data_IF_521817858666
#
_entry.id   IF_521817858666
#
_cell.length_a   1.000
_cell.length_b   1.000
_cell.length_c   1.000
_cell.angle_alpha   90.00
_cell.angle_beta   90.00
_cell.angle_gamma   90.00
#
_symmetry.space_group_name_H-M   'P 1'
#
loop_
_entity.id
_entity.type
_entity.pdbx_description
1 polymer ?
#
# COMPACT_ATOMS: atom_id res chain seq x y z
N UNK A 1 -2.72 13.97 -13.77
CA UNK A 1 -4.67 13.62 -13.19
C UNK A 1 -4.77 14.27 -11.94
N UNK A 2 -6.00 15.32 -11.96
CA UNK A 2 -6.66 15.53 -10.99
C UNK A 2 -7.10 14.58 -10.32
N UNK A 3 -7.37 14.32 -8.82
CA UNK A 3 -7.70 13.35 -8.35
C UNK A 3 -8.48 14.46 -6.96
N UNK A 4 -10.06 14.01 -6.26
CA UNK A 4 -10.28 14.30 -5.59
C UNK A 4 -10.64 13.40 -4.44
N UNK A 5 -10.08 13.70 -3.16
CA UNK A 5 -10.28 11.87 -2.88
C UNK A 5 -10.73 12.25 -1.31
N UNK A 6 -11.76 11.67 -1.15
CA UNK A 6 -12.71 11.41 0.54
C UNK A 6 -12.29 9.80 0.84
N UNK A 7 -11.84 9.64 2.12
CA UNK A 7 -11.58 8.34 3.00
C UNK A 7 -12.00 8.72 4.56
N UNK A 8 -12.86 7.94 4.61
CA UNK A 8 -13.71 8.02 5.85
C UNK A 8 -13.29 6.45 6.64
N UNK A 9 -12.65 6.36 7.95
CA UNK A 9 -12.82 5.14 8.84
C UNK A 9 -13.27 5.42 9.91
N UNK A 10 -13.79 4.53 10.02
CA UNK A 10 -14.98 4.81 11.75
C UNK A 10 -14.68 3.21 12.27
N UNK A 11 -13.86 3.14 13.83
CA UNK A 11 -13.73 2.04 13.93
C UNK A 11 -14.89 2.25 15.43
N UNK A 12 -15.39 0.90 15.67
CA UNK A 12 -16.47 0.48 16.73
C UNK A 12 -16.23 -0.20 17.68
N UNK A 13 -15.87 0.08 19.42
CA UNK A 13 -15.92 -0.86 20.11
C UNK A 13 -17.34 -1.78 21.22
N UNK A 14 -17.25 -2.62 21.37
CA UNK A 14 -18.29 -3.07 22.13
C UNK A 14 -18.26 -2.72 23.77
N UNK A 15 -17.16 -2.58 24.02
CA UNK A 15 -17.18 -1.73 25.09
C UNK A 15 -16.35 -0.37 25.43
N UNK A 16 -16.12 0.53 26.62
CA UNK A 16 -15.22 1.46 26.50
C UNK A 16 -13.65 1.42 26.23
N UNK A 17 -13.07 2.22 25.17
CA UNK A 17 -11.66 2.24 25.41
C UNK A 17 -11.10 2.93 25.84
N UNK A 18 -10.11 2.76 26.89
CA UNK A 18 -9.53 3.62 28.44
C UNK A 18 -8.29 4.70 27.79
N UNK A 19 -7.65 4.11 26.50
CA UNK A 19 -6.50 4.81 26.34
C UNK A 19 -5.97 4.26 24.40
N UNK A 20 -5.92 4.56 23.99
CA UNK A 20 -5.53 4.17 22.44
C UNK A 20 -5.05 5.19 21.89
N UNK A 21 -3.56 4.45 21.06
CA UNK A 21 -3.01 5.69 20.29
C UNK A 21 -2.57 4.70 18.87
N UNK A 22 -2.93 5.65 17.85
CA UNK A 22 -2.99 5.24 16.35
C UNK A 22 -1.57 6.03 15.89
N UNK A 23 -0.71 4.74 14.92
CA UNK A 23 -0.33 6.01 13.23
C UNK A 23 -0.95 5.75 12.52
N UNK A 24 -1.60 7.09 11.55
CA UNK A 24 -1.74 7.24 10.40
C UNK A 24 -1.12 7.94 9.43
N UNK A 25 -1.22 6.83 8.24
CA UNK A 25 -0.50 7.28 6.97
C UNK A 25 -1.50 7.25 6.08
N UNK A 26 -1.75 8.73 6.42
CA UNK A 26 -3.17 9.08 5.69
C UNK A 26 -2.79 10.45 4.58
N UNK A 27 -1.66 10.78 4.96
CA UNK A 27 -0.93 12.26 4.17
C UNK A 27 0.16 11.69 2.91
N UNK A 28 -0.31 11.81 1.39
CA UNK A 28 0.92 11.82 0.59
C UNK A 28 1.54 12.69 0.92
N UNK A 29 2.98 12.33 0.41
CA UNK A 29 4.19 13.44 -0.11
C UNK A 29 4.27 13.80 -1.62
N UNK A 30 4.43 15.02 -1.78
CA UNK A 30 5.61 15.62 -3.13
C UNK A 30 6.25 14.68 -3.05
N UNK A 31 6.17 14.49 -4.79
CA UNK A 31 7.31 13.85 -5.30
C UNK A 31 7.59 14.68 -6.86
N UNK A 32 8.21 14.01 -7.64
CA UNK A 32 8.29 14.52 -9.00
C UNK A 32 7.20 14.19 -9.80
N UNK A 33 6.36 13.11 -9.49
CA UNK A 33 5.02 12.78 -10.16
C UNK A 33 3.66 13.06 -8.99
N UNK A 34 3.75 13.54 -8.46
CA UNK A 34 2.66 13.63 -7.25
C UNK A 34 2.99 15.00 -6.96
N UNK A 35 1.65 16.21 -6.45
CA UNK A 35 1.59 17.15 -6.14
C UNK A 35 0.32 16.84 -5.17
N UNK A 36 0.71 17.43 -4.17
CA UNK A 36 -0.95 17.73 -2.37
C UNK A 36 -1.17 18.95 -2.85
N UNK A 37 -2.63 19.23 -3.36
CA UNK A 37 -2.86 20.39 -3.54
C UNK A 37 -3.84 21.02 -2.24
N UNK A 38 -4.86 20.12 -2.04
CA UNK A 38 -5.33 20.40 -0.45
C UNK A 38 -4.99 19.09 0.27
N UNK A 39 -5.01 18.77 1.43
CA UNK A 39 -5.24 17.45 2.33
C UNK A 39 -5.40 17.97 3.99
N UNK A 40 -6.73 17.49 4.21
CA UNK A 40 -6.92 17.34 5.76
C UNK A 40 -7.25 16.25 5.93
N UNK A 41 -6.85 16.13 7.54
CA UNK A 41 -7.22 14.99 8.56
C UNK A 41 -8.13 15.51 9.02
N UNK A 42 -9.23 14.83 9.70
CA UNK A 42 -10.18 15.36 11.04
C UNK A 42 -10.00 14.10 11.65
N UNK A 43 -9.67 13.99 12.94
CA UNK A 43 -9.51 13.36 13.95
C UNK A 43 -10.50 13.88 15.13
N UNK A 44 -10.99 12.92 16.24
CA UNK A 44 -11.56 13.27 17.42
C UNK A 44 -10.06 13.47 18.77
N UNK A 45 -9.01 14.21 18.42
CA UNK A 45 -8.18 14.35 19.00
C UNK A 45 -6.96 15.06 18.27
N UNK A 46 -5.97 15.58 18.67
CA UNK A 46 -4.60 16.31 18.39
C UNK A 46 -3.93 15.45 17.60
N UNK A 47 -3.44 15.98 16.20
CA UNK A 47 -2.57 14.97 15.10
C UNK A 47 -1.34 15.70 15.30
N UNK A 48 -0.23 14.82 16.13
CA UNK A 48 1.18 15.19 15.74
C UNK A 48 1.79 14.27 14.42
N UNK A 49 2.27 15.41 13.34
CA UNK A 49 3.38 14.92 12.68
C UNK A 49 4.49 15.02 12.55
N UNK A 50 4.84 13.79 11.77
CA UNK A 50 5.87 13.30 11.77
C UNK A 50 6.67 12.60 10.28
N UNK A 51 7.61 12.28 10.71
CA UNK A 51 7.85 11.38 9.12
C UNK A 51 8.96 10.38 9.52
N UNK A 52 8.81 9.41 8.96
CA UNK A 52 9.02 8.15 9.49
C UNK A 52 10.50 7.52 8.52
N UNK A 53 10.66 6.12 8.77
CA UNK A 53 12.10 5.91 8.11
C UNK A 53 11.76 5.84 6.79
N UNK A 54 10.57 5.24 6.17
CA UNK A 54 10.59 5.44 5.00
C UNK A 54 10.43 6.65 4.43
N UNK A 55 10.38 7.51 4.70
CA UNK A 55 9.78 9.38 4.43
C UNK A 55 8.41 9.58 4.10
N UNK A 56 7.98 8.66 4.84
CA UNK A 56 6.36 9.19 5.03
C UNK A 56 5.61 10.02 5.52
N UNK A 57 4.22 10.96 5.33
CA UNK A 57 4.26 11.83 6.55
C UNK A 57 3.61 10.38 7.13
N UNK A 58 3.86 10.49 8.35
CA UNK A 58 2.90 10.03 9.34
C UNK A 58 1.62 11.06 10.95
N UNK A 59 0.84 10.52 11.17
CA UNK A 59 0.50 11.55 12.39
C UNK A 59 0.25 10.05 13.57
N UNK A 60 0.53 10.87 14.91
CA UNK A 60 0.11 10.05 15.96
C UNK A 60 -1.25 10.40 16.30
N UNK A 61 -2.12 10.07 17.31
CA UNK A 61 -3.60 10.34 17.60
C UNK A 61 -3.03 9.59 18.63
N UNK A 62 -3.37 10.29 19.54
CA UNK A 62 -3.61 9.68 21.20
C UNK A 62 -4.99 10.18 21.98
N UNK A 63 -5.69 8.89 22.01
CA UNK A 63 -6.95 9.13 23.08
C UNK A 63 -6.92 8.68 24.72
N UNK A 64 -6.85 9.44 25.52
CA UNK A 64 -6.33 9.39 26.74
C UNK A 64 -7.19 8.99 27.72
N UNK A 65 -9.50 9.03 27.18
CA UNK A 65 -10.53 9.31 27.42
C UNK A 65 -11.02 8.25 26.78
N UNK A 66 -12.09 7.68 27.88
CA UNK A 66 -12.70 6.49 27.62
C UNK A 66 -13.29 6.67 26.36
N UNK A 67 -14.03 6.02 25.14
CA UNK A 67 -14.26 6.51 24.03
C UNK A 67 -15.00 4.93 23.53
N UNK A 68 -15.98 4.87 23.01
CA UNK A 68 -16.50 3.78 22.47
C UNK A 68 -16.60 3.33 20.11
N UNK A 69 -15.74 4.69 20.07
CA UNK A 69 -15.31 4.83 18.57
C UNK A 69 -14.77 5.83 17.93
N UNK A 70 -14.02 5.62 17.16
CA UNK A 70 -13.24 6.90 16.62
C UNK A 70 -13.59 6.65 14.89
N UNK A 71 -13.89 8.04 14.53
CA UNK A 71 -13.68 8.58 12.83
C UNK A 71 -12.68 9.43 12.27
N UNK A 72 -12.22 8.48 11.98
CA UNK A 72 -10.95 9.70 10.68
C UNK A 72 -11.58 9.76 9.47
N UNK A 73 -11.46 10.86 9.34
CA UNK A 73 -11.98 11.76 7.82
C UNK A 73 -10.56 11.88 7.30
N UNK A 74 -10.56 12.04 5.61
CA UNK A 74 -9.61 12.38 4.89
C UNK A 74 -10.30 13.20 3.52
N UNK A 75 -9.73 14.53 3.55
CA UNK A 75 -10.52 15.03 2.33
C UNK A 75 -9.26 15.61 1.55
N UNK A 76 -9.11 15.37 0.50
CA UNK A 76 -8.25 16.12 -0.19
C UNK A 76 -7.98 15.87 -1.82
N UNK A 77 -7.19 16.88 -1.82
CA UNK A 77 -6.61 17.05 -4.06
C UNK A 77 -5.31 17.10 -4.53
N UNK A 78 -5.17 15.99 -5.10
CA UNK A 78 -3.81 15.46 -5.48
C UNK A 78 -3.65 15.62 -7.16
N UNK A 79 -2.26 16.25 -7.99
CA UNK A 79 -2.14 16.31 -8.79
C UNK A 79 -1.21 15.10 -8.82
N UNK A 80 -1.27 14.08 -10.00
CA UNK A 80 -0.53 12.95 -10.44
C UNK A 80 -0.34 12.97 -11.72
N UNK A 81 1.16 12.53 -11.80
CA UNK A 81 1.13 12.74 -13.42
C UNK A 81 1.62 11.60 -13.70
N UNK A 82 1.43 10.70 -15.07
CA UNK A 82 1.67 9.90 -15.86
C UNK A 82 2.97 9.33 -15.66
N UNK A 83 3.06 8.12 -15.43
CA UNK A 83 4.71 7.42 -15.15
C UNK A 83 4.54 7.09 -16.53
N UNK A 84 6.00 6.51 -17.36
CA UNK A 84 6.46 6.14 -18.47
C UNK A 84 7.11 5.05 -17.96
N UNK A 85 6.09 3.80 -18.40
CA UNK A 85 6.46 2.56 -17.80
C UNK A 85 6.38 2.31 -16.44
N UNK A 86 5.74 3.05 -16.00
CA UNK A 86 6.06 3.02 -14.11
C UNK A 86 7.20 3.57 -13.72
N UNK A 87 7.96 3.88 -14.26
CA UNK A 87 9.34 5.09 -13.82
C UNK A 87 9.09 6.10 -13.23
N UNK A 88 9.37 6.00 -11.35
CA UNK A 88 9.83 6.55 -10.57
C UNK A 88 10.99 7.66 -10.72
N UNK A 89 12.07 6.95 -11.24
CA UNK A 89 13.30 7.40 -11.22
C UNK A 89 14.04 7.35 -10.05
N UNK A 90 15.30 8.25 -9.66
CA UNK A 90 16.27 8.07 -8.79
C UNK A 90 15.41 8.77 -7.24
N UNK A 91 15.62 7.82 -6.35
CA UNK A 91 14.47 8.54 -5.45
C UNK A 91 15.50 8.93 -4.26
N UNK A 92 14.50 9.77 -3.27
CA UNK A 92 15.42 10.35 -2.46
C UNK A 92 14.95 9.48 -1.02
N UNK A 93 15.41 8.59 -1.23
CA UNK A 93 15.14 7.41 0.20
C UNK A 93 16.01 7.70 1.33
N UNK A 94 15.13 7.81 2.11
CA UNK A 94 16.16 7.77 3.68
C UNK A 94 16.70 6.63 4.00
N UNK A 95 16.09 5.45 3.05
CA UNK A 95 16.76 3.73 3.44
C UNK A 95 17.70 3.95 2.56
N UNK A 96 19.12 3.45 2.28
CA UNK A 96 19.34 2.74 1.05
C UNK A 96 18.87 1.24 0.43
N UNK A 97 18.68 1.87 -0.98
CA UNK A 97 17.98 0.60 -1.41
C UNK A 97 18.04 -0.93 -1.04
N UNK A 98 18.88 -1.35 -0.77
CA UNK A 98 19.02 -2.64 -0.01
C UNK A 98 18.51 -2.74 1.31
N UNK A 99 17.93 -1.98 2.03
CA UNK A 99 17.34 -2.37 3.01
C UNK A 99 15.61 -2.57 2.76
N UNK A 100 15.29 -2.70 1.59
CA UNK A 100 14.33 -3.00 0.81
C UNK A 100 14.30 -4.68 -0.31
N UNK A 101 15.39 -5.30 0.24
CA UNK A 101 15.62 -6.75 -0.17
C UNK A 101 15.17 -7.35 1.13
N UNK A 102 15.07 -6.68 2.31
CA UNK A 102 14.90 -7.63 3.50
C UNK A 102 13.52 -7.86 3.78
N UNK A 103 12.97 -9.09 3.72
CA UNK A 103 11.73 -9.58 3.74
C UNK A 103 11.43 -9.81 5.00
N UNK A 104 10.11 -9.89 5.40
CA UNK A 104 8.84 -9.88 6.64
C UNK A 104 8.37 -11.34 6.45
N UNK A 105 7.92 -11.09 7.85
CA UNK A 105 6.70 -12.79 7.84
C UNK A 105 5.81 -13.17 6.92
N UNK A 106 5.46 -11.04 6.17
CA UNK A 106 4.40 -11.20 4.78
C UNK A 106 5.02 -11.66 3.99
N UNK A 107 6.11 -11.21 3.83
CA UNK A 107 6.69 -11.55 2.23
C UNK A 107 7.94 -12.32 2.42
N UNK A 108 8.00 -13.31 3.32
CA UNK A 108 9.23 -14.39 3.24
C UNK A 108 9.02 -15.71 1.99
N UNK A 109 10.15 -15.14 1.04
CA UNK A 109 10.00 -16.21 0.43
C UNK A 109 10.08 -17.31 0.48
N UNK A 110 9.02 -18.96 0.19
CA UNK A 110 9.65 -20.02 1.02
C UNK A 110 10.54 -20.62 -0.49
N UNK A 111 10.30 -22.26 -0.62
CA UNK A 111 10.79 -22.80 -1.81
C UNK A 111 10.24 -22.66 -2.77
N UNK A 112 8.91 -22.70 -2.69
CA UNK A 112 7.85 -22.62 -3.86
C UNK A 112 7.60 -21.55 -4.45
N UNK A 113 7.93 -20.73 -3.19
CA UNK A 113 7.74 -18.79 -3.97
C UNK A 113 8.62 -18.94 -4.65
N UNK A 114 10.06 -19.09 -4.30
CA UNK A 114 11.15 -19.53 -4.98
C UNK A 114 11.23 -20.19 -6.56
N UNK A 115 10.57 -21.21 -6.70
CA UNK A 115 10.25 -22.26 -7.67
C UNK A 115 9.54 -21.92 -9.01
N UNK A 116 8.13 -20.66 -8.22
CA UNK A 116 7.60 -19.93 -9.16
C UNK A 116 7.94 -18.91 -9.45
N UNK A 117 8.50 -17.96 -9.16
CA UNK A 117 9.61 -17.06 -9.47
C UNK A 117 10.38 -17.12 -10.16
N UNK A 118 11.13 -18.24 -10.36
CA UNK A 118 12.07 -18.63 -11.20
C UNK A 118 11.82 -19.42 -12.33
N UNK A 119 10.82 -20.01 -12.61
CA UNK A 119 10.20 -20.71 -13.66
C UNK A 119 9.13 -19.15 -14.67
N UNK A 120 8.74 -18.83 -14.24
CA UNK A 120 8.38 -17.34 -14.98
C UNK A 120 9.35 -16.52 -15.03
N UNK A 121 10.63 -16.33 -14.57
CA UNK A 121 11.85 -15.27 -14.66
C UNK A 121 13.18 -15.93 -14.88
N UNK A 122 13.39 -16.54 -15.59
CA UNK A 122 14.64 -17.67 -15.87
C UNK A 122 15.90 -17.57 -15.67
N UNK A 123 15.43 -15.95 -16.32
CA UNK A 123 17.13 -15.26 -16.38
C UNK A 123 17.21 -13.76 -15.33
N UNK A 124 16.06 -14.17 -14.24
CA UNK A 124 15.97 -12.99 -13.28
C UNK A 124 15.35 -11.58 -14.00
N UNK A 125 15.00 -10.61 -12.78
CA UNK A 125 14.26 -9.84 -12.69
C UNK A 125 15.01 -8.12 -13.26
N UNK A 126 15.31 -8.29 -14.53
CA UNK A 126 16.03 -6.81 -14.95
C UNK A 126 15.82 -5.79 -15.53
N UNK A 127 14.68 -6.06 -16.34
CA UNK A 127 13.41 -5.31 -17.42
C UNK A 127 12.28 -5.13 -16.76
N UNK A 128 12.45 -3.63 -17.42
CA UNK A 128 10.12 -3.58 -17.15
C UNK A 128 9.66 -4.45 -17.74
N UNK A 129 9.65 -5.05 -18.74
CA UNK A 129 9.13 -6.11 -19.08
C UNK A 129 8.98 -7.44 -18.33
N UNK A 130 10.21 -7.79 -17.49
CA UNK A 130 10.12 -9.04 -16.29
C UNK A 130 9.19 -8.62 -15.67
N UNK A 131 9.31 -7.58 -15.09
CA UNK A 131 8.21 -6.81 -13.92
C UNK A 131 6.69 -7.20 -14.19
N UNK A 132 6.32 -6.95 -14.82
CA UNK A 132 5.24 -7.26 -15.54
C UNK A 132 4.60 -8.44 -16.02
N UNK A 133 5.38 -9.49 -16.57
CA UNK A 133 5.85 -10.68 -16.94
C UNK A 133 5.21 -11.09 -15.30
N UNK A 134 5.95 -11.13 -14.22
CA UNK A 134 5.67 -11.56 -13.01
C UNK A 134 4.34 -11.05 -12.40
N UNK A 135 4.17 -10.09 -12.69
CA UNK A 135 2.77 -9.61 -12.27
C UNK A 135 1.41 -10.25 -12.60
N UNK A 136 1.40 -10.34 -13.89
CA UNK A 136 0.61 -11.18 -15.01
C UNK A 136 0.68 -12.64 -14.65
N UNK A 137 2.05 -13.18 -14.45
CA UNK A 137 1.61 -14.89 -13.70
C UNK A 137 1.19 -14.64 -12.15
N UNK A 138 1.67 -14.11 -11.52
CA UNK A 138 0.53 -13.88 -9.81
C UNK A 138 -0.46 -13.71 -9.81
N UNK A 139 -1.12 -12.65 -11.17
CA UNK A 139 -2.43 -12.28 -10.86
C UNK A 139 -3.05 -13.46 -11.59
N UNK A 140 -2.59 -14.61 -12.91
CA UNK A 140 -2.92 -15.32 -12.85
C UNK A 140 -3.33 -16.60 -12.33
N UNK A 141 -2.49 -17.02 -11.39
CA UNK A 141 -2.25 -17.55 -10.39
C UNK A 141 -2.78 -17.56 -9.19
N UNK A 142 -3.25 -16.42 -8.80
CA UNK A 142 -4.13 -15.86 -7.36
C UNK A 142 -5.56 -15.27 -8.33
N UNK A 143 -6.31 -15.61 -7.65
CA UNK A 143 -7.96 -15.29 -8.44
C UNK A 143 -7.89 -14.11 -7.04
N UNK A 144 -8.78 -12.68 -7.69
CA UNK A 144 -8.88 -11.55 -6.89
C UNK A 144 -10.38 -12.03 -6.34
N UNK A 145 -10.69 -12.24 -4.70
CA UNK A 145 -11.49 -12.62 -4.15
C UNK A 145 -11.35 -11.86 -2.78
N UNK A 146 -12.38 -10.96 -2.45
CA UNK A 146 -11.95 -10.42 -1.48
C UNK A 146 -13.20 -11.51 -0.37
N UNK A 147 -12.72 -11.19 0.75
CA UNK A 147 -13.18 -11.57 2.08
C UNK A 147 -12.13 -13.33 2.51
N UNK A 148 -11.62 -13.76 1.64
CA UNK A 148 -10.91 -15.13 1.45
C UNK A 148 -9.87 -14.96 2.33
N UNK A 149 -8.91 -13.85 2.62
CA UNK A 149 -7.81 -13.24 3.43
C UNK A 149 -7.91 -12.47 4.20
N UNK A 150 -7.12 -12.20 5.22
CA UNK A 150 -6.65 -10.98 5.86
C UNK A 150 -5.69 -10.45 5.89
N UNK A 151 -5.12 -9.28 7.31
CA UNK A 151 -3.87 -8.85 6.71
C UNK A 151 -2.86 -9.68 7.36
N UNK A 152 -2.75 -10.28 7.79
CA UNK A 152 -1.87 -11.65 8.37
C UNK A 152 -1.58 -12.90 7.62
N UNK A 153 -2.31 -12.39 6.56
CA UNK A 153 -2.14 -14.00 5.66
C UNK A 153 -0.94 -13.71 4.96
N UNK A 154 0.07 -14.64 4.79
CA UNK A 154 1.43 -14.66 4.20
C UNK A 154 1.47 -15.43 2.73
N UNK A 155 1.99 -14.34 1.74
CA UNK A 155 2.64 -15.01 0.56
C UNK A 155 2.69 -16.31 0.13
N UNK A 156 3.22 -17.42 1.35
CA UNK A 156 3.15 -18.33 0.78
C UNK A 156 1.97 -19.18 0.95
N UNK A 157 1.07 -18.68 2.02
CA UNK A 157 0.26 -19.07 2.22
C UNK A 157 -1.40 -18.70 0.83
N UNK A 158 -1.63 -17.27 0.70
CA UNK A 158 -1.79 -16.69 -0.67
C UNK A 158 -1.28 -17.17 -1.87
N UNK A 159 -0.13 -17.76 -2.31
CA UNK A 159 0.05 -18.65 -3.47
C UNK A 159 -0.53 -20.32 -3.21
N UNK A 160 -0.59 -20.74 -2.31
CA UNK A 160 -1.18 -21.86 -1.69
C UNK A 160 -2.50 -22.24 -1.76
N UNK A 161 -3.08 -21.37 -1.95
CA UNK A 161 -4.99 -20.62 -1.82
C UNK A 161 -4.86 -20.40 -2.88
N UNK A 162 -4.56 -19.65 -4.03
CA UNK A 162 -4.91 -19.02 -5.06
C UNK A 162 -5.98 -18.44 -5.32
N UNK A 163 -6.40 -17.17 -4.16
CA UNK A 163 -6.75 -16.38 -4.29
C UNK A 163 -6.48 -15.21 -3.18
N UNK A 164 -7.07 -14.28 -3.34
CA UNK A 164 -6.21 -13.00 -2.17
C UNK A 164 -7.32 -11.84 -3.12
N UNK A 165 -6.79 -10.63 -2.21
CA UNK A 165 -7.08 -9.41 -2.67
C UNK A 165 -5.52 -8.32 -2.80
N UNK A 166 -5.80 -7.19 -3.61
CA UNK A 166 -4.62 -6.35 -4.06
C UNK A 166 -3.64 -6.35 -3.04
N UNK A 167 -3.38 -6.70 -1.53
CA UNK A 167 -2.41 -6.54 -0.77
C UNK A 167 -2.02 -7.95 -0.95
N UNK A 168 -2.65 -9.05 -0.78
CA UNK A 168 -1.48 -10.49 -1.35
C UNK A 168 -0.88 -10.58 -2.18
N UNK A 169 -1.59 -9.65 -3.54
CA UNK A 169 -1.13 -9.98 -4.92
C UNK A 169 0.60 -8.68 -4.68
N UNK A 170 0.57 -7.86 -3.86
CA UNK A 170 1.39 -7.34 -3.73
C UNK A 170 2.30 -7.79 -2.90
N UNK A 171 2.17 -8.81 -1.81
CA UNK A 171 2.60 -9.31 -1.02
C UNK A 171 3.94 -10.38 -1.73
N UNK A 172 3.13 -11.05 -2.44
CA UNK A 172 3.24 -12.21 -3.47
C UNK A 172 4.42 -11.44 -4.31
N UNK A 173 4.07 -10.61 -5.02
CA UNK A 173 5.48 -10.24 -5.63
C UNK A 173 6.68 -9.63 -5.20
N UNK A 174 6.55 -9.13 -3.83
CA UNK A 174 7.66 -9.02 -3.23
C UNK A 174 8.68 -9.85 -2.78
N UNK A 175 7.57 -11.09 -2.22
CA UNK A 175 8.33 -12.14 -1.97
C UNK A 175 8.92 -12.79 -2.77
N UNK A 176 8.48 -12.95 -4.31
CA UNK A 176 9.28 -13.31 -5.51
C UNK A 176 10.11 -12.35 -5.60
N UNK A 177 10.26 -11.54 -5.61
CA UNK A 177 11.28 -10.48 -6.38
C UNK A 177 12.31 -10.26 -5.27
N UNK A 178 12.17 -10.02 -3.77
CA UNK A 178 13.37 -10.03 -3.05
C UNK A 178 13.84 -11.46 -2.93
N UNK A 179 13.36 -12.34 -3.42
CA UNK A 179 14.02 -13.90 -3.31
C UNK A 179 14.71 -14.27 -4.52
N UNK A 180 14.68 -13.52 -4.96
CA UNK A 180 15.59 -13.08 -6.42
C UNK A 180 16.98 -11.89 -6.10
N UNK A 181 16.98 -11.86 -5.14
CA UNK A 181 17.61 -10.71 -4.83
C UNK A 181 17.51 -9.29 -5.23
N UNK A 182 15.97 -8.43 -5.87
CA UNK A 182 15.75 -7.48 -6.17
C UNK A 182 15.46 -6.72 -5.01
N UNK A 183 15.50 -5.38 -4.99
CA UNK A 183 15.36 -4.25 -4.15
C UNK A 183 13.56 -4.32 -4.31
N UNK A 184 12.69 -4.40 -3.30
CA UNK A 184 11.46 -3.93 -3.61
C UNK A 184 10.45 -3.48 -2.44
N UNK A 185 9.61 -2.64 -2.41
CA UNK A 185 8.52 -1.72 -1.46
C UNK A 185 6.92 -2.06 -1.59
N UNK A 186 6.28 -2.66 -0.63
CA UNK A 186 5.08 -2.07 -0.63
C UNK A 186 4.29 -0.70 -0.88
N UNK A 187 3.35 -0.83 -1.69
CA UNK A 187 2.70 0.66 -1.95
C UNK A 187 1.36 0.64 -1.03
N UNK A 188 0.81 1.64 -0.03
CA UNK A 188 -0.71 1.81 -0.08
C UNK A 188 -0.62 2.56 -0.55
N UNK A 189 -2.14 3.34 -1.14
CA UNK A 189 -2.44 4.16 -2.04
C UNK A 189 -3.90 4.21 -2.41
N UNK A 190 -4.17 5.24 -3.10
CA UNK A 190 -5.56 5.21 -3.74
C UNK A 190 -5.26 5.26 -5.07
N UNK A 191 -6.62 4.56 -5.62
CA UNK A 191 -7.02 3.91 -7.19
C UNK A 191 -7.82 4.96 -7.83
N UNK A 192 -7.98 5.65 -8.48
CA UNK A 192 -8.78 6.14 -9.27
C UNK A 192 -9.64 4.95 -9.99
N UNK A 193 -10.64 4.26 -10.14
CA UNK A 193 -11.47 3.20 -10.81
C UNK A 193 -13.15 3.85 -11.16
N UNK A 194 -13.66 3.92 -12.60
CA UNK A 194 -14.97 3.93 -12.34
C UNK A 194 -15.57 2.48 -12.04
N UNK A 195 -15.11 1.98 -11.45
CA UNK A 195 -15.77 0.66 -10.38
C UNK A 195 -15.95 1.17 -8.62
N UNK A 196 -17.35 1.12 -8.27
CA UNK A 196 -17.88 1.59 -7.73
C UNK A 196 -17.15 0.72 -5.72
N UNK A 197 -16.19 -0.11 -6.23
CA UNK A 197 -15.90 -0.49 -5.05
C UNK A 197 -14.50 -0.59 -4.58
N UNK A 198 -13.78 0.14 -5.23
CA UNK A 198 -11.95 0.43 -5.02
C UNK A 198 -11.39 1.38 -4.98
N UNK A 199 -11.60 2.23 -3.91
CA UNK A 199 -10.81 3.12 -4.06
C UNK A 199 -9.38 3.52 -2.63
N UNK A 200 -9.67 1.92 -1.77
CA UNK A 200 -7.97 2.19 -1.34
C UNK A 200 -7.19 1.05 -2.01
N UNK A 201 -6.25 0.91 -2.19
CA UNK A 201 -5.35 -0.06 -3.15
C UNK A 201 -3.98 -0.15 -2.21
N UNK A 202 -3.79 -1.09 -3.15
CA UNK A 202 -1.73 -1.65 -3.02
C UNK A 202 -1.57 -2.38 -3.60
N UNK A 203 0.08 -1.85 -4.03
CA UNK A 203 0.85 -2.03 -5.16
C UNK A 203 2.27 -2.38 -5.01
N UNK A 204 3.27 -2.34 -5.73
CA UNK A 204 4.48 -2.46 -5.60
C UNK A 204 5.56 -2.07 -6.17
N UNK A 205 6.66 -1.04 -5.74
CA UNK A 205 7.81 -0.96 -6.22
C UNK A 205 8.97 -1.90 -6.60
N UNK A 206 9.60 -1.75 -7.53
CA UNK A 206 10.58 -2.65 -7.35
C UNK A 206 11.97 -1.60 -8.13
N UNK A 207 13.27 -2.17 -7.84
CA UNK A 207 14.42 -1.29 -8.10
C UNK A 207 14.94 -2.51 -9.39
N UNK A 208 15.38 -1.64 -10.13
CA UNK A 208 15.63 -1.44 -11.43
C UNK A 208 16.92 -1.13 -11.76
N UNK A 209 18.13 -1.91 -12.05
CA UNK A 209 19.35 -1.12 -12.47
C UNK A 209 19.32 -0.23 -13.52
N UNK A 210 20.05 1.09 -13.32
CA UNK A 210 19.75 1.92 -14.76
C UNK A 210 18.24 2.68 -15.03
N UNK A 211 17.18 1.94 -14.31
CA UNK A 211 16.09 2.76 -14.34
C UNK A 211 15.82 3.37 -13.02
N UNK A 212 15.88 2.66 -11.76
CA UNK A 212 15.18 3.40 -10.35
C UNK A 212 14.33 2.22 -10.13
N UNK A 213 13.46 3.32 -9.31
CA UNK A 213 11.78 2.87 -9.02
C UNK A 213 11.51 2.42 -9.78
N UNK A 214 10.68 1.08 -10.24
CA UNK A 214 9.45 0.91 -11.11
C UNK A 214 8.48 0.54 -10.34
N UNK A 215 6.87 1.46 -10.83
CA UNK A 215 5.72 0.98 -9.94
C UNK A 215 4.62 0.07 -10.63
N UNK A 216 3.80 -0.95 -9.93
CA UNK A 216 3.71 -1.99 -10.81
C UNK A 216 2.61 -2.16 -9.55
N UNK A 217 0.97 -2.34 -10.79
CA UNK A 217 -0.10 -3.03 -9.99
C UNK A 217 -0.25 -4.04 -10.65
N UNK A 218 0.26 -4.97 -9.66
CA UNK A 218 0.46 -6.53 -9.57
C UNK A 218 -1.45 -7.07 -9.90
N UNK A 219 -2.46 -6.17 -9.58
CA UNK A 219 -3.81 -6.84 -9.08
C UNK A 219 -4.28 -6.36 -10.81
N UNK A 220 -3.42 -5.00 -11.16
CA UNK A 220 -4.85 -4.67 -12.62
C UNK A 220 -3.52 -5.13 -13.74
N UNK A 221 -2.65 -5.80 -13.57
CA UNK A 221 -0.95 -6.36 -14.39
C UNK A 221 -0.65 -5.09 -15.59
N UNK A 222 -0.40 -4.09 -14.50
CA UNK A 222 -0.07 -2.57 -15.33
C UNK A 222 0.90 -1.69 -14.60
N UNK A 223 1.86 -1.33 -15.19
CA UNK A 223 1.98 -0.26 -14.47
C UNK A 223 1.46 0.78 -13.30
N UNK A 224 1.68 1.32 -12.75
CA UNK A 224 1.21 2.59 -12.04
C UNK A 224 1.36 3.77 -12.91
N UNK A 225 0.06 4.66 -12.68
CA UNK A 225 -0.49 5.77 -13.80
C UNK A 225 -0.64 6.67 -12.51
N UNK A 226 -1.34 7.91 -13.37
CA UNK A 226 -2.10 8.92 -12.81
C UNK A 226 -3.03 9.11 -12.02
N UNK A 227 -3.60 7.22 -12.34
CA UNK A 227 -4.74 6.77 -11.52
C UNK A 227 -4.28 6.83 -10.17
N UNK A 228 -3.28 6.60 -10.08
CA UNK A 228 -2.50 6.03 -8.90
C UNK A 228 -2.05 7.17 -7.80
N UNK A 229 -2.64 7.31 -6.79
CA UNK A 229 -1.98 8.06 -5.71
C UNK A 229 -1.56 7.32 -4.42
N UNK A 230 -0.15 7.52 -4.25
CA UNK A 230 0.48 7.10 -3.58
C UNK A 230 0.64 7.73 -1.79
N UNK A 231 -0.15 7.04 -0.90
CA UNK A 231 0.26 7.50 0.19
C UNK A 231 1.31 6.99 1.33
N UNK A 232 1.77 5.67 1.12
CA UNK A 232 2.77 5.12 1.69
C UNK A 232 3.71 3.93 1.19
N UNK A 233 4.84 3.98 1.52
CA UNK A 233 5.42 3.14 1.35
C UNK A 233 6.65 1.99 2.45
N UNK A 234 6.37 0.71 2.32
CA UNK A 234 7.33 0.02 3.67
C UNK A 234 7.38 -0.90 2.99
N UNK A 235 8.23 -1.75 3.86
CA UNK A 235 8.53 -3.38 3.33
C UNK A 235 7.28 -4.68 3.52
N UNK A 236 6.25 -4.20 3.53
CA UNK A 236 5.04 -4.68 3.73
C UNK A 236 3.77 -3.89 4.49
N UNK A 237 2.54 -4.98 4.44
CA UNK A 237 1.52 -3.77 4.76
C UNK A 237 1.70 -3.63 5.94
N UNK A 238 2.26 -3.77 6.96
CA UNK A 238 2.27 -4.14 8.30
C UNK A 238 3.43 -2.35 8.93
N UNK A 239 4.30 -2.10 7.50
CA UNK A 239 4.65 -1.39 7.46
C UNK A 239 4.94 0.28 7.07
N UNK A 240 3.39 -0.03 5.86
CA UNK A 240 2.78 0.69 5.28
C UNK A 240 1.27 1.16 5.19
N UNK A 241 0.66 0.41 6.43
CA UNK A 241 -0.78 0.66 6.93
C UNK A 241 -1.13 1.85 6.63
N UNK A 242 -2.71 2.30 6.78
CA UNK A 242 -2.95 3.73 6.57
C UNK A 242 -3.24 3.73 7.85
N UNK A 243 -3.98 3.06 8.77
CA UNK A 243 -3.78 3.50 10.33
C UNK A 243 -3.48 1.74 10.73
N UNK A 244 -2.76 2.34 11.66
CA UNK A 244 -2.20 1.10 12.49
C UNK A 244 -2.41 1.79 14.37
N UNK A 245 -2.44 1.45 15.28
CA UNK A 245 -2.35 1.45 16.47
C UNK A 245 -2.48 0.34 17.73
N UNK A 246 -2.96 0.62 18.87
CA UNK A 246 -2.69 -0.10 20.24
C UNK A 246 -3.52 0.34 21.05
N UNK A 247 -4.93 -0.28 21.60
CA UNK A 247 -5.82 -0.05 22.35
C UNK A 247 -5.73 -0.62 23.95
N UNK A 248 -6.10 0.12 25.10
CA UNK A 248 -6.27 -1.17 26.53
C UNK A 248 -7.61 -0.81 25.97
N UNK A 249 -8.31 -2.05 26.61
CA UNK A 249 -10.31 -2.23 26.81
C UNK A 249 -10.68 -2.15 25.35
N UNK A 250 -12.11 -1.75 25.19
CA UNK A 250 -12.72 -1.93 24.10
C UNK A 250 -13.55 -3.18 23.44
N UNK A 251 -13.62 -4.43 23.94
CA UNK A 251 -14.05 -5.15 23.57
C UNK A 251 -13.38 -6.05 22.23
N UNK A 252 -14.72 -6.24 21.71
CA UNK A 252 -14.90 -6.35 20.13
C UNK A 252 -14.32 -5.21 19.59
N UNK A 253 -13.57 -4.91 18.18
CA UNK A 253 -13.41 -4.33 17.46
C UNK A 253 -14.39 -4.22 16.00
N UNK A 254 -15.16 -3.33 15.79
CA UNK A 254 -15.13 -3.64 13.91
C UNK A 254 -14.79 -2.17 13.50
N UNK A 255 -13.88 -2.40 12.06
CA UNK A 255 -13.95 -1.02 11.13
C UNK A 255 -14.77 -1.42 10.01
N UNK A 256 -14.89 -0.32 9.51
CA UNK A 256 -16.01 0.36 8.72
C UNK A 256 -14.99 1.11 7.26
N UNK A 257 -14.88 0.93 6.35
CA UNK A 257 -13.54 1.85 5.25
C UNK A 257 -14.76 2.10 4.37
N UNK A 258 -14.78 3.53 4.24
CA UNK A 258 -15.33 4.01 2.72
C UNK A 258 -14.37 4.85 2.28
N UNK A 259 -14.08 4.62 0.80
CA UNK A 259 -12.89 5.93 -0.09
C UNK A 259 -13.65 5.94 -1.55
N UNK A 260 -13.62 7.19 -1.80
CA UNK A 260 -14.08 7.44 -2.92
C UNK A 260 -12.91 8.61 -3.50
N UNK A 261 -12.70 8.23 -4.94
CA UNK A 261 -11.61 8.86 -5.87
C UNK A 261 -12.35 9.69 -7.00
N UNK A 262 -12.14 10.57 -7.12
CA UNK A 262 -13.03 11.56 -8.67
C UNK A 262 -11.95 12.66 -9.12
N UNK A 263 -12.43 12.35 -10.39
CA UNK A 263 -11.07 13.41 -11.62
C UNK A 263 -12.22 14.32 -10.83
N UNK A 264 -11.26 15.75 -11.19
CA UNK A 264 -11.88 16.91 -11.70
C UNK A 264 -11.91 17.12 -12.99
N UNK A 265 -13.22 17.31 -13.53
CA UNK A 265 -12.72 17.25 -15.05
C UNK A 265 -12.52 18.57 -15.10
N UNK A 266 -10.60 19.27 -16.16
CA UNK A 266 -10.52 20.23 -16.73
C UNK A 266 -11.58 21.29 -17.12
N UNK A 267 -11.51 22.12 -16.42
CA UNK A 267 -12.68 23.19 -16.82
C UNK A 267 -11.47 24.37 -17.38
#
# INVERSE_FOLDING_TARGET
MKQIITHVTHYRYTAPVTYSIQTLRLTPRDDEHQRVLRWHIEAPGALEQQVDAYGNITHTLTLNRPHTEIELRVVGQVLVDPLAQGALGGEDSRLPVHAYCVQTALTQADDTILAFARAVLPDGLNTPADVLTLATAIHDRVAYEPGTTDVTTAAGQVLALGHGVCQDHAHLFLACVRGLGVPARYVSGYLYTTNEHAASHAWADVWLAGTGWTSVDVTNRQFASDCHCRLAVGRDYDSASPVRGVRTGGGEESMEVSVQVQTALQQ
#
